data_IF_004134538831
#
_entry.id   IF_004134538831
#
_cell.length_a   1.000
_cell.length_b   1.000
_cell.length_c   1.000
_cell.angle_alpha   90.00
_cell.angle_beta   90.00
_cell.angle_gamma   90.00
#
_symmetry.space_group_name_H-M   'P 1'
#
loop_
_entity.id
_entity.type
_entity.pdbx_description
1 polymer ?
#
# COMPACT_ATOMS: atom_id res chain seq x y z
N UNK A 1 39.75 -38.55 22.00
CA UNK A 1 39.60 -37.74 23.24
C UNK A 1 39.20 -36.46 22.48
N UNK A 2 37.63 -36.32 23.10
CA UNK A 2 36.99 -36.12 23.89
C UNK A 2 37.44 -34.47 23.83
N UNK A 3 35.99 -33.68 24.23
CA UNK A 3 35.06 -33.60 24.93
C UNK A 3 33.85 -32.48 23.87
N UNK A 4 32.77 -32.44 23.68
CA UNK A 4 31.51 -32.55 24.40
C UNK A 4 31.29 -31.36 25.13
N UNK A 5 29.83 -31.16 25.37
CA UNK A 5 29.44 -30.31 26.26
C UNK A 5 29.61 -28.32 26.66
N UNK A 6 29.25 -27.47 26.68
CA UNK A 6 27.65 -27.21 26.97
C UNK A 6 26.97 -25.53 26.93
N UNK A 7 26.14 -25.20 26.47
CA UNK A 7 25.33 -24.98 27.33
C UNK A 7 24.43 -24.50 26.71
N UNK A 8 22.85 -24.50 26.10
CA UNK A 8 21.58 -24.79 26.72
C UNK A 8 21.43 -23.14 27.09
N UNK A 9 19.92 -22.59 26.55
CA UNK A 9 18.49 -22.93 26.20
C UNK A 9 17.98 -21.82 25.95
N UNK A 10 17.25 -21.60 24.75
CA UNK A 10 15.93 -22.15 25.01
C UNK A 10 14.89 -21.52 24.10
N UNK A 11 13.88 -22.02 23.48
CA UNK A 11 12.44 -21.82 23.37
C UNK A 11 12.00 -22.90 22.83
N UNK A 12 11.20 -23.52 23.70
CA UNK A 12 9.89 -24.93 23.29
C UNK A 12 8.88 -23.72 21.84
N UNK A 13 8.56 -24.95 21.19
CA UNK A 13 7.02 -25.38 21.01
C UNK A 13 6.99 -26.16 19.92
N UNK A 14 6.72 -27.36 19.75
CA UNK A 14 5.70 -28.26 19.24
C UNK A 14 4.55 -27.95 18.39
N UNK A 15 4.79 -28.62 16.94
CA UNK A 15 3.51 -28.98 16.17
C UNK A 15 4.11 -30.30 15.91
N UNK A 16 3.13 -31.26 15.99
CA UNK A 16 2.83 -32.72 16.09
C UNK A 16 2.74 -33.42 14.67
N UNK A 17 3.54 -33.97 14.71
CA UNK A 17 3.20 -35.53 13.89
C UNK A 17 2.05 -35.59 13.40
N UNK A 18 0.94 -35.98 12.66
CA UNK A 18 0.02 -36.50 12.04
C UNK A 18 -0.26 -37.82 12.24
N UNK A 19 0.13 -38.69 13.31
CA UNK A 19 -0.36 -39.85 13.97
C UNK A 19 -1.82 -40.18 13.80
N UNK A 20 -1.99 -41.32 12.58
CA UNK A 20 -3.42 -42.14 12.82
C UNK A 20 -4.18 -42.81 13.66
N UNK A 21 -5.13 -41.65 13.97
CA UNK A 21 -6.35 -41.70 15.26
C UNK A 21 -6.98 -43.07 14.73
N UNK A 22 -6.64 -44.44 15.05
CA UNK A 22 -7.93 -45.39 14.57
C UNK A 22 -8.65 -45.54 16.19
N UNK A 23 -9.69 -44.70 15.88
CA UNK A 23 -10.69 -45.52 16.70
C UNK A 23 -12.16 -45.75 16.40
N UNK A 24 -12.56 -46.44 16.05
CA UNK A 24 -13.43 -47.26 17.39
C UNK A 24 -14.26 -48.43 17.12
N UNK A 25 -14.33 -49.04 18.57
CA UNK A 25 -15.50 -49.47 18.96
C UNK A 25 -16.05 -51.62 18.16
N UNK A 26 -15.05 -52.12 19.40
CA UNK A 26 -15.67 -53.61 19.18
C UNK A 26 -16.68 -53.86 20.48
N UNK A 27 -17.67 -53.84 19.64
CA UNK A 27 -19.39 -54.01 20.07
C UNK A 27 -19.72 -55.21 19.99
N UNK A 28 -19.38 -56.45 20.40
CA UNK A 28 -19.96 -57.77 20.39
C UNK A 28 -21.78 -57.57 20.27
N UNK A 29 -22.44 -57.28 19.24
CA UNK A 29 -23.79 -57.90 19.48
C UNK A 29 -24.23 -58.83 19.27
N UNK A 30 -24.70 -60.01 20.44
CA UNK A 30 -25.00 -61.09 20.27
C UNK A 30 -26.56 -61.05 19.75
N UNK A 31 -27.50 -61.55 18.76
CA UNK A 31 -28.91 -61.49 18.06
C UNK A 31 -29.00 -62.98 18.31
N UNK A 32 -29.29 -63.18 19.03
CA UNK A 32 -30.59 -64.66 19.21
C UNK A 32 -31.85 -64.53 19.18
N UNK A 33 -32.48 -64.00 18.02
CA UNK A 33 -33.86 -64.30 17.87
C UNK A 33 -34.12 -64.56 15.91
N UNK A 34 -34.79 -65.13 15.37
CA UNK A 34 -35.86 -66.03 16.03
C UNK A 34 -36.29 -67.16 14.81
N UNK A 35 -36.78 -68.13 15.02
CA UNK A 35 -37.22 -69.19 13.95
C UNK A 35 -38.02 -68.24 12.70
N UNK A 36 -37.74 -68.83 11.38
CA UNK A 36 -38.99 -69.06 10.65
C UNK A 36 -40.18 -69.16 10.52
N UNK A 37 -40.96 -68.16 9.26
CA UNK A 37 -41.94 -68.39 9.05
C UNK A 37 -41.54 -67.48 6.98
N UNK A 38 -41.58 -68.29 6.21
CA UNK A 38 -42.11 -67.67 4.56
C UNK A 38 -42.28 -66.36 3.94
N UNK A 39 -41.53 -65.80 3.21
CA UNK A 39 -41.67 -65.76 1.94
C UNK A 39 -42.69 -64.53 1.95
N UNK A 40 -42.73 -63.15 1.86
CA UNK A 40 -42.63 -61.88 1.06
C UNK A 40 -41.70 -60.78 0.31
N UNK A 41 -41.34 -60.88 -0.51
CA UNK A 41 -40.33 -59.91 -1.20
C UNK A 41 -40.72 -58.30 -1.10
N UNK A 42 -40.30 -58.05 0.37
CA UNK A 42 -40.45 -56.69 0.51
C UNK A 42 -39.29 -55.97 -0.22
N UNK A 43 -39.26 -54.96 -0.92
CA UNK A 43 -38.66 -54.25 -1.56
C UNK A 43 -37.55 -53.29 -0.80
N UNK A 44 -36.78 -53.39 -0.12
CA UNK A 44 -36.01 -52.23 0.70
C UNK A 44 -35.73 -51.48 -0.65
N UNK A 45 -36.22 -50.15 -0.61
CA UNK A 45 -36.11 -49.16 -1.56
C UNK A 45 -34.34 -48.10 -0.63
N UNK A 46 -33.16 -49.16 -1.29
CA UNK A 46 -32.10 -48.42 -1.06
C UNK A 46 -31.43 -46.74 -1.93
N UNK A 47 -32.51 -45.92 -1.46
CA UNK A 47 -31.99 -44.53 -1.97
C UNK A 47 -30.70 -44.44 -2.09
N UNK A 48 -30.23 -44.39 -3.70
CA UNK A 48 -29.22 -44.63 -3.85
C UNK A 48 -28.54 -43.09 -3.65
N UNK A 49 -27.75 -43.19 -2.26
CA UNK A 49 -26.78 -41.44 -2.10
C UNK A 49 -26.06 -41.84 -3.34
N UNK A 50 -27.03 -40.67 -4.29
CA UNK A 50 -26.42 -40.02 -5.38
C UNK A 50 -25.12 -39.23 -5.23
N UNK A 51 -24.20 -39.60 -6.42
CA UNK A 51 -22.65 -38.98 -7.03
C UNK A 51 -23.39 -37.60 -6.31
N UNK A 52 -24.42 -37.21 -7.34
CA UNK A 52 -24.92 -35.22 -6.87
C UNK A 52 -24.64 -34.81 -5.37
N UNK A 53 -24.99 -35.27 -4.41
CA UNK A 53 -24.80 -34.99 -2.98
C UNK A 53 -23.39 -34.22 -2.73
N UNK A 54 -21.93 -35.01 -2.44
CA UNK A 54 -20.97 -34.55 -2.42
C UNK A 54 -20.60 -33.23 -3.48
N UNK A 55 -21.14 -33.38 -4.99
CA UNK A 55 -20.96 -32.06 -5.64
C UNK A 55 -21.43 -31.28 -5.76
N UNK A 56 -23.09 -31.24 -5.06
CA UNK A 56 -23.71 -29.53 -4.56
C UNK A 56 -22.86 -29.09 -3.19
N UNK A 57 -22.48 -30.30 -2.44
CA UNK A 57 -21.59 -29.87 -0.98
C UNK A 57 -20.67 -28.63 -1.91
N UNK A 58 -19.95 -29.31 -2.29
CA UNK A 58 -18.28 -28.81 -3.23
C UNK A 58 -19.12 -27.67 -3.53
N UNK A 59 -19.83 -27.11 -4.54
CA UNK A 59 -20.46 -25.83 -5.12
C UNK A 59 -21.28 -24.77 -3.97
N UNK A 60 -21.43 -25.67 -3.95
CA UNK A 60 -22.21 -24.20 -2.16
C UNK A 60 -20.95 -23.78 -1.41
N UNK A 61 -20.30 -24.41 -0.75
CA UNK A 61 -18.54 -23.73 -0.64
C UNK A 61 -17.83 -23.03 -1.21
N UNK A 62 -18.13 -23.42 -2.63
CA UNK A 62 -17.36 -22.29 -3.60
C UNK A 62 -17.98 -21.12 -3.68
N UNK A 63 -19.05 -21.88 -3.81
CA UNK A 63 -19.92 -19.88 -4.21
C UNK A 63 -19.83 -19.23 -2.86
N UNK A 64 -20.10 -19.70 -1.53
CA UNK A 64 -20.41 -18.93 -0.60
C UNK A 64 -18.68 -18.47 0.01
N UNK A 65 -17.92 -19.07 -0.32
CA UNK A 65 -16.03 -18.16 -0.44
C UNK A 65 -16.06 -17.51 -1.54
N UNK A 66 -16.37 -17.53 -2.40
CA UNK A 66 -16.25 -16.72 -3.67
C UNK A 66 -17.13 -15.50 -3.23
N UNK A 67 -18.37 -15.40 -2.48
CA UNK A 67 -19.18 -14.39 -2.04
C UNK A 67 -18.26 -13.85 -1.13
N UNK A 68 -17.71 -14.50 -0.08
CA UNK A 68 -16.98 -13.85 1.07
C UNK A 68 -15.92 -13.10 0.90
N UNK A 69 -14.94 -13.79 0.02
CA UNK A 69 -13.88 -13.63 -0.73
C UNK A 69 -14.21 -12.14 -1.44
N UNK A 70 -14.83 -11.83 -2.21
CA UNK A 70 -15.34 -10.47 -2.78
C UNK A 70 -15.65 -9.59 -1.70
N UNK A 71 -16.38 -9.96 -0.90
CA UNK A 71 -16.81 -8.96 0.44
C UNK A 71 -15.91 -8.50 1.65
N UNK A 72 -14.57 -9.43 1.68
CA UNK A 72 -13.82 -9.28 2.42
C UNK A 72 -12.78 -8.30 1.76
N UNK A 73 -11.98 -8.70 0.51
CA UNK A 73 -11.28 -7.50 -0.67
C UNK A 73 -12.26 -6.26 -0.61
N UNK A 74 -13.51 -5.95 -1.01
CA UNK A 74 -13.65 -4.88 -1.20
C UNK A 74 -13.98 -4.16 0.43
N UNK A 75 -14.18 -5.19 0.83
CA UNK A 75 -13.62 -4.02 2.76
C UNK A 75 -12.47 -3.85 2.90
N UNK A 76 -11.05 -4.67 2.46
CA UNK A 76 -10.26 -4.31 2.77
C UNK A 76 -9.77 -3.00 1.90
N UNK A 77 -10.32 -2.92 0.52
CA UNK A 77 -9.80 -1.44 -0.51
C UNK A 77 -10.28 -0.79 0.13
N UNK A 78 -11.95 -0.73 0.34
CA UNK A 78 -12.23 0.32 1.15
C UNK A 78 -11.95 1.30 1.95
N UNK A 79 -10.88 0.13 3.30
CA UNK A 79 -10.20 0.84 4.06
C UNK A 79 -8.77 1.05 3.92
N UNK A 80 -8.36 0.51 2.90
CA UNK A 80 -7.18 1.13 2.19
C UNK A 80 -7.23 2.70 1.55
N UNK A 81 -8.45 2.85 1.07
CA UNK A 81 -9.43 4.05 0.41
C UNK A 81 -9.98 5.18 1.03
N UNK A 82 -10.21 4.80 2.23
CA UNK A 82 -10.37 5.93 3.48
C UNK A 82 -9.06 6.39 4.15
N UNK A 83 -7.90 5.69 3.65
CA UNK A 83 -6.12 6.10 4.59
C UNK A 83 -6.38 7.58 4.15
N UNK A 84 -5.70 8.18 4.94
CA UNK A 84 -5.65 9.78 4.60
C UNK A 84 -4.19 9.77 4.11
N UNK A 85 -4.35 10.48 2.88
CA UNK A 85 -2.82 11.09 1.77
C UNK A 85 -1.72 11.21 2.64
N UNK A 86 -0.48 10.75 2.57
CA UNK A 86 0.93 10.98 3.67
C UNK A 86 1.03 12.51 3.08
N UNK A 87 1.02 13.00 1.95
CA UNK A 87 1.29 14.35 1.32
C UNK A 87 -0.08 15.18 1.56
N UNK A 88 0.64 16.15 1.76
CA UNK A 88 -0.90 17.46 1.67
C UNK A 88 -1.51 17.72 -0.06
N UNK A 89 -2.36 18.30 -0.24
CA UNK A 89 -3.74 18.34 -1.23
C UNK A 89 -1.95 18.46 -2.19
N UNK A 90 -2.74 18.47 -3.51
CA UNK A 90 -1.37 18.52 -4.80
C UNK A 90 -1.70 19.99 -5.18
N UNK A 91 -1.42 20.93 -4.80
CA UNK A 91 -1.59 22.24 -5.00
C UNK A 91 -1.08 22.51 -7.02
N UNK A 92 -0.45 22.02 -7.39
CA UNK A 92 0.45 22.03 -9.13
C UNK A 92 -0.47 21.15 -9.61
N UNK A 93 -1.09 19.93 -9.53
CA UNK A 93 -2.10 19.08 -9.72
C UNK A 93 -3.35 20.02 -9.84
N UNK A 94 -3.67 20.33 -9.36
CA UNK A 94 -5.39 21.24 -9.36
C UNK A 94 -5.13 22.48 -10.27
N UNK A 95 -4.11 23.44 -10.02
CA UNK A 95 -3.71 24.32 -10.85
C UNK A 95 -3.67 23.94 -12.21
N UNK A 96 -3.05 22.73 -12.61
CA UNK A 96 -2.74 22.30 -14.18
C UNK A 96 -4.26 21.83 -14.67
N UNK A 97 -4.76 21.22 -13.54
CA UNK A 97 -6.64 20.68 -14.11
C UNK A 97 -7.10 21.74 -14.11
N UNK A 98 -7.26 22.62 -13.51
CA UNK A 98 -7.81 23.95 -13.71
C UNK A 98 -7.76 24.60 -14.76
N UNK A 99 -6.53 25.07 -15.23
CA UNK A 99 -6.32 25.77 -16.48
C UNK A 99 -6.21 24.97 -17.48
N UNK A 100 -6.11 23.69 -17.46
CA UNK A 100 -6.66 22.53 -18.88
C UNK A 100 -7.96 22.63 -18.99
N UNK A 101 -9.11 22.56 -17.67
CA UNK A 101 -10.42 23.00 -17.67
C UNK A 101 -10.86 24.41 -18.44
N UNK A 102 -10.13 25.35 -17.74
CA UNK A 102 -10.16 26.63 -18.51
C UNK A 102 -9.81 26.88 -19.99
N UNK A 103 -8.93 25.88 -20.58
CA UNK A 103 -8.57 26.05 -21.76
C UNK A 103 -9.32 25.33 -23.07
N UNK A 104 -10.55 24.74 -21.96
CA UNK A 104 -11.69 24.36 -22.86
C UNK A 104 -13.04 25.67 -23.27
N UNK A 105 -12.77 26.77 -22.36
CA UNK A 105 -13.50 27.89 -22.18
C UNK A 105 -12.86 29.25 -23.50
N UNK A 106 -11.86 29.37 -22.51
CA UNK A 106 -10.62 30.63 -22.66
C UNK A 106 -9.43 30.27 -23.63
N UNK A 107 -9.17 31.26 -24.78
CA UNK A 107 -7.51 31.31 -25.06
C UNK A 107 -6.79 30.88 -24.16
N UNK A 108 -6.13 30.05 -23.61
CA UNK A 108 -4.71 30.08 -22.54
C UNK A 108 -3.95 29.85 -23.79
N UNK A 109 -2.43 30.02 -23.30
CA UNK A 109 -1.25 30.12 -24.55
C UNK A 109 -0.65 28.98 -24.00
N UNK A 110 -0.22 28.09 -25.14
CA UNK A 110 0.09 26.39 -24.91
C UNK A 110 1.46 26.44 -24.08
N UNK A 111 2.41 27.49 -24.31
CA UNK A 111 3.59 28.17 -23.06
C UNK A 111 3.43 27.66 -21.42
N UNK A 112 1.63 27.78 -21.47
CA UNK A 112 1.68 28.47 -19.80
C UNK A 112 1.13 26.94 -19.52
N UNK A 113 0.29 26.30 -20.04
CA UNK A 113 -0.56 24.93 -20.38
C UNK A 113 1.15 23.42 -19.68
N UNK A 114 2.47 23.84 -20.80
CA UNK A 114 3.50 23.43 -20.71
C UNK A 114 4.40 23.66 -19.42
N UNK A 115 4.34 24.56 -19.29
CA UNK A 115 4.74 25.63 -17.55
C UNK A 115 4.36 25.10 -16.31
N UNK A 116 3.02 24.91 -16.68
CA UNK A 116 1.81 24.08 -15.73
C UNK A 116 2.02 22.99 -15.42
N UNK A 117 2.52 22.03 -16.61
CA UNK A 117 2.79 20.33 -16.71
C UNK A 117 4.23 20.04 -15.57
N UNK A 118 5.00 21.20 -16.80
CA UNK A 118 6.49 21.16 -15.49
C UNK A 118 6.45 20.97 -14.39
N UNK A 119 5.68 22.43 -13.51
CA UNK A 119 5.31 22.42 -12.45
C UNK A 119 5.04 21.20 -11.74
N UNK A 120 3.61 20.59 -12.48
CA UNK A 120 3.25 19.14 -11.95
C UNK A 120 4.30 18.16 -11.68
N UNK A 121 4.87 18.19 -13.08
CA UNK A 121 6.29 17.01 -12.68
C UNK A 121 7.34 17.26 -11.91
N UNK A 122 7.99 18.39 -11.90
CA UNK A 122 8.48 18.36 -10.47
C UNK A 122 8.21 18.63 -9.45
N UNK A 123 7.01 18.38 -8.73
CA UNK A 123 6.41 18.44 -7.34
C UNK A 123 6.47 16.97 -7.38
N UNK A 124 5.73 16.21 -8.36
CA UNK A 124 6.25 14.85 -8.70
C UNK A 124 7.21 13.92 -8.56
N UNK A 125 8.23 14.73 -8.93
CA UNK A 125 9.75 14.28 -8.72
C UNK A 125 10.13 14.42 -6.97
N UNK A 126 9.91 15.33 -6.44
CA UNK A 126 10.17 16.22 -5.79
C UNK A 126 9.45 14.74 -4.35
N UNK A 127 8.45 14.50 -4.48
CA UNK A 127 7.26 13.77 -3.62
C UNK A 127 8.21 12.56 -3.96
N UNK A 128 8.37 11.59 -4.71
CA UNK A 128 9.35 10.66 -5.30
C UNK A 128 10.40 10.65 -4.68
N UNK A 129 11.63 11.09 -4.44
CA UNK A 129 12.65 11.81 -3.90
C UNK A 129 12.76 11.64 -2.23
N UNK A 130 11.79 12.09 -1.60
CA UNK A 130 11.86 12.32 -0.22
C UNK A 130 11.17 11.27 0.32
N UNK A 131 10.29 9.99 -0.66
CA UNK A 131 9.57 9.33 -0.46
C UNK A 131 10.63 8.03 -0.15
N UNK A 132 11.44 7.73 -1.09
CA UNK A 132 12.90 7.04 -1.91
C UNK A 132 13.86 7.44 -0.38
N UNK A 133 14.17 8.63 0.09
CA UNK A 133 15.04 8.85 1.16
C UNK A 133 14.75 8.30 2.57
N UNK A 134 13.03 8.49 2.75
CA UNK A 134 12.40 7.95 3.78
C UNK A 134 12.16 6.89 3.87
N UNK A 135 12.24 5.92 2.56
CA UNK A 135 12.08 4.20 2.57
C UNK A 135 13.35 3.34 3.51
N UNK A 136 14.23 3.77 3.84
CA UNK A 136 15.18 2.63 5.01
C UNK A 136 14.77 3.40 6.06
N UNK A 137 14.39 4.53 5.86
CA UNK A 137 14.01 4.93 8.09
C UNK A 137 12.63 4.56 8.38
N UNK A 138 11.86 4.38 7.72
CA UNK A 138 10.54 4.04 7.37
C UNK A 138 10.42 2.22 7.47
N UNK A 139 11.18 1.57 7.13
CA UNK A 139 11.68 0.29 7.05
C UNK A 139 12.07 -0.47 8.28
N UNK A 140 13.15 0.46 8.70
CA UNK A 140 14.20 0.21 10.21
C UNK A 140 12.55 0.90 11.23
N UNK A 141 12.28 1.96 11.27
CA UNK A 141 11.01 2.14 12.31
C UNK A 141 9.61 1.37 12.62
N UNK A 142 9.49 0.57 11.04
CA UNK A 142 8.15 -0.55 11.16
C UNK A 142 9.06 -2.32 11.66
N UNK A 143 10.68 -2.31 11.25
CA UNK A 143 10.82 -3.53 11.96
C UNK A 143 11.34 -3.38 13.70
N UNK A 144 10.85 -2.21 14.54
CA UNK A 144 11.38 -2.17 15.72
C UNK A 144 10.00 -1.87 16.39
N UNK A 145 9.02 -2.01 15.58
CA UNK A 145 7.50 -2.26 15.74
C UNK A 145 7.03 -0.90 16.10
N UNK A 146 7.64 0.31 16.31
CA UNK A 146 7.43 1.74 16.42
C UNK A 146 6.24 2.51 15.70
N UNK A 147 6.39 1.71 14.18
CA UNK A 147 5.01 1.99 13.22
C UNK A 147 4.56 0.89 12.69
N UNK A 148 2.61 1.14 12.91
CA UNK A 148 2.06 0.49 12.75
C UNK A 148 2.27 -0.47 11.56
N UNK A 149 1.26 -1.25 11.20
CA UNK A 149 1.04 -2.22 9.94
C UNK A 149 0.22 -1.51 8.87
N UNK A 150 -0.78 -0.91 9.20
CA UNK A 150 -1.74 0.31 8.67
C UNK A 150 -0.75 1.46 7.61
N UNK A 151 -0.19 2.08 8.67
CA UNK A 151 1.01 3.24 7.94
C UNK A 151 1.91 2.18 7.14
N UNK A 152 2.56 1.26 7.02
CA UNK A 152 3.76 0.25 6.38
C UNK A 152 2.62 0.48 5.04
N UNK A 153 1.51 -0.32 4.92
CA UNK A 153 0.94 -0.33 3.92
C UNK A 153 0.22 0.57 3.31
N UNK A 154 0.16 2.06 3.89
CA UNK A 154 -0.26 3.23 3.55
C UNK A 154 1.00 3.82 2.84
N UNK A 155 2.21 3.61 3.07
CA UNK A 155 3.37 4.30 2.81
C UNK A 155 3.60 3.36 1.38
N UNK A 156 3.33 2.45 0.95
CA UNK A 156 3.83 1.42 -0.03
C UNK A 156 2.71 1.91 -1.15
N UNK A 157 1.56 2.48 -0.44
CA UNK A 157 0.36 2.42 -1.61
C UNK A 157 0.61 3.93 -2.02
N UNK A 158 1.06 5.15 -0.91
CA UNK A 158 1.84 6.31 -1.86
C UNK A 158 2.93 6.31 -2.31
N UNK A 159 4.02 5.31 -2.32
CA UNK A 159 5.50 5.47 -3.04
C UNK A 159 4.38 5.13 -4.55
N UNK A 160 3.47 3.76 -4.94
CA UNK A 160 2.82 3.59 -6.17
C UNK A 160 2.28 4.69 -6.46
N UNK A 161 1.61 5.25 -5.65
CA UNK A 161 0.21 6.84 -6.61
C UNK A 161 1.43 7.43 -6.68
N UNK A 162 2.34 8.21 -6.33
CA UNK A 162 3.63 9.27 -6.58
C UNK A 162 4.36 8.34 -7.56
N UNK A 163 4.16 7.29 -8.19
CA UNK A 163 4.96 6.31 -9.64
C UNK A 163 3.96 6.84 -10.63
N UNK A 164 2.70 6.39 -10.39
CA UNK A 164 1.57 6.61 -11.48
C UNK A 164 1.18 7.77 -11.69
N UNK A 165 1.43 8.54 -10.91
CA UNK A 165 1.12 9.90 -11.13
C UNK A 165 2.26 10.86 -11.76
N UNK A 166 4.06 10.35 -11.57
CA UNK A 166 4.76 10.98 -12.18
C UNK A 166 4.61 10.37 -13.81
N UNK A 167 4.29 9.03 -13.92
CA UNK A 167 4.18 8.25 -15.23
C UNK A 167 2.63 8.82 -16.20
N UNK A 168 1.65 9.30 -15.62
CA UNK A 168 1.19 10.22 -16.14
C UNK A 168 1.40 11.38 -16.49
N UNK A 169 2.53 12.30 -16.12
CA UNK A 169 2.63 13.60 -16.33
C UNK A 169 3.82 12.97 -17.65
N UNK A 170 4.18 11.88 -17.93
CA UNK A 170 4.94 11.57 -18.79
C UNK A 170 4.03 11.53 -20.06
N UNK A 171 3.23 10.39 -19.69
CA UNK A 171 1.80 10.08 -21.13
C UNK A 171 1.83 11.55 -21.46
N UNK A 172 0.91 12.76 -20.45
CA UNK A 172 0.87 13.62 -20.70
C UNK A 172 1.84 14.73 -21.83
N UNK A 173 3.04 14.91 -21.40
CA UNK A 173 4.11 15.50 -22.06
C UNK A 173 4.26 15.05 -23.55
N UNK A 174 3.90 13.79 -23.43
CA UNK A 174 3.72 13.33 -25.26
C UNK A 174 2.64 13.99 -25.73
N UNK A 175 0.75 13.55 -25.20
CA UNK A 175 0.25 13.96 -25.73
C UNK A 175 0.11 15.59 -26.40
N UNK A 176 1.26 16.08 -25.40
CA UNK A 176 1.48 17.99 -25.61
C UNK A 176 2.44 18.20 -26.73
N UNK A 177 3.55 17.58 -26.77
CA UNK A 177 4.44 17.42 -27.52
C UNK A 177 5.11 16.18 -28.35
N UNK A 178 5.09 15.54 -28.82
CA UNK A 178 5.76 14.42 -29.32
C UNK A 178 7.22 14.54 -29.42
N UNK A 179 7.85 13.36 -28.59
CA UNK A 179 9.35 13.45 -28.59
C UNK A 179 9.97 13.98 -26.98
N UNK A 180 8.97 14.87 -26.64
CA UNK A 180 9.25 15.64 -25.50
C UNK A 180 9.58 15.05 -23.90
N UNK A 181 8.95 13.81 -23.44
CA UNK A 181 9.06 12.84 -22.72
C UNK A 181 10.60 12.38 -22.26
N UNK A 182 11.42 12.24 -23.21
CA UNK A 182 12.90 11.77 -22.56
C UNK A 182 13.61 13.26 -21.74
N UNK A 183 13.48 14.51 -22.48
CA UNK A 183 14.14 15.53 -21.82
C UNK A 183 12.72 16.33 -20.55
N UNK A 184 11.93 15.60 -21.12
CA UNK A 184 10.85 16.26 -19.58
C UNK A 184 11.71 15.86 -18.22
N UNK A 185 11.28 14.57 -18.02
CA UNK A 185 11.99 14.10 -17.15
C UNK A 185 13.02 14.80 -16.48
N UNK A 186 13.89 15.05 -16.84
CA UNK A 186 15.69 15.50 -16.19
C UNK A 186 15.25 17.00 -16.49
N UNK A 187 14.75 17.13 -16.92
CA UNK A 187 14.00 18.90 -16.77
C UNK A 187 13.51 19.02 -15.61
N UNK A 188 12.36 18.31 -15.19
CA UNK A 188 11.59 18.06 -13.93
C UNK A 188 12.40 18.39 -13.03
N UNK A 189 13.57 17.08 -12.90
CA UNK A 189 14.54 16.72 -11.67
C UNK A 189 15.22 18.46 -11.42
N UNK A 190 15.60 18.76 -12.39
CA UNK A 190 16.83 20.22 -12.42
C UNK A 190 15.88 21.17 -11.75
N UNK A 191 14.52 20.98 -12.05
CA UNK A 191 13.61 22.39 -11.68
C UNK A 191 13.40 22.21 -10.20
N UNK A 192 12.45 20.98 -9.92
CA UNK A 192 12.76 20.77 -8.45
C UNK A 192 14.42 20.87 -7.79
N UNK A 193 15.14 20.70 -7.92
CA UNK A 193 16.40 20.98 -7.24
C UNK A 193 16.50 22.36 -7.19
N UNK A 194 16.30 23.50 -8.12
CA UNK A 194 16.53 24.62 -8.38
C UNK A 194 15.71 25.45 -7.87
N UNK A 195 13.91 24.79 -7.28
CA UNK A 195 12.79 25.76 -6.43
C UNK A 195 13.45 24.98 -5.45
N UNK A 196 14.11 24.09 -4.81
CA UNK A 196 14.62 23.65 -3.46
C UNK A 196 15.60 24.60 -2.94
N UNK A 197 16.32 25.05 -3.68
CA UNK A 197 17.26 25.48 -3.44
C UNK A 197 17.19 27.01 -3.25
N UNK A 198 16.00 27.42 -4.06
CA UNK A 198 15.66 29.03 -4.04
C UNK A 198 14.54 29.24 -2.95
N UNK A 199 13.76 28.37 -2.48
CA UNK A 199 12.89 28.31 -1.19
C UNK A 199 14.16 27.66 -0.12
N UNK A 200 14.96 27.22 -0.51
CA UNK A 200 16.43 27.33 0.91
C UNK A 200 17.03 28.75 1.22
N UNK A 201 17.35 29.17 0.14
CA UNK A 201 17.69 30.36 0.20
C UNK A 201 17.14 31.65 0.48
N UNK A 202 15.28 31.88 0.29
CA UNK A 202 14.64 32.62 0.95
C UNK A 202 14.68 32.67 1.78
N UNK A 203 14.62 31.23 2.87
CA UNK A 203 14.05 30.84 3.90
C UNK A 203 15.43 31.39 5.19
N UNK A 204 16.76 31.31 4.36
CA UNK A 204 17.96 32.31 4.99
C UNK A 204 17.46 33.54 5.33
N UNK A 205 17.29 34.30 4.51
CA UNK A 205 16.87 35.57 4.51
C UNK A 205 15.97 35.87 5.84
N UNK A 206 14.64 35.24 5.77
CA UNK A 206 13.82 35.19 6.76
C UNK A 206 14.14 35.02 8.41
N UNK A 207 14.83 33.72 8.31
CA UNK A 207 15.69 33.51 9.36
C UNK A 207 16.53 34.25 10.13
N UNK A 208 17.22 35.42 9.53
CA UNK A 208 17.87 36.18 10.13
C UNK A 208 17.16 37.14 10.75
N UNK A 209 16.13 37.84 10.09
CA UNK A 209 14.71 38.74 10.80
C UNK A 209 14.76 37.82 12.23
N UNK A 210 14.10 36.51 12.06
CA UNK A 210 13.61 35.98 12.76
C UNK A 210 14.94 35.88 14.23
N UNK A 211 15.83 35.52 14.04
CA UNK A 211 17.26 35.58 14.89
C UNK A 211 17.71 36.71 15.52
N UNK A 212 17.29 38.38 14.48
CA UNK A 212 17.63 39.78 15.47
C UNK A 212 16.26 39.46 16.08
N UNK A 213 14.88 39.58 15.95
CA UNK A 213 14.43 39.24 17.24
C UNK A 213 14.17 38.80 18.10
N UNK A 214 14.65 37.49 18.33
CA UNK A 214 14.47 36.71 18.98
C UNK A 214 15.91 36.78 20.13
N UNK A 215 17.19 37.31 19.60
CA UNK A 215 18.37 37.27 20.04
C UNK A 215 18.37 39.27 20.37
N UNK A 216 17.36 40.06 20.57
CA UNK A 216 17.48 41.22 20.66
C UNK A 216 18.73 41.99 19.79
N UNK A 217 19.10 41.77 18.98
CA UNK A 217 20.39 42.10 18.34
C UNK A 217 20.43 43.51 17.39
N UNK A 218 21.08 44.11 18.10
CA UNK A 218 21.10 45.89 17.54
C UNK A 218 22.30 45.59 16.35
N UNK A 219 22.19 45.07 15.33
CA UNK A 219 23.03 44.97 14.13
C UNK A 219 23.03 46.15 13.14
N UNK A 220 24.26 46.74 12.90
CA UNK A 220 24.32 47.94 12.07
C UNK A 220 24.35 47.43 10.53
N UNK A 221 23.97 48.67 9.87
CA UNK A 221 24.21 48.44 8.24
C UNK A 221 25.53 47.93 7.75
N UNK A 222 26.60 47.78 8.72
CA UNK A 222 27.81 46.65 8.58
C UNK A 222 27.91 46.06 8.82
N UNK A 223 26.90 44.87 8.97
CA UNK A 223 26.45 43.65 10.01
C UNK A 223 27.66 43.60 11.37
N UNK A 224 27.88 44.68 11.70
CA UNK A 224 28.88 44.64 13.35
C UNK A 224 27.38 44.74 14.40
N UNK A 225 27.62 44.03 15.57
CA UNK A 225 26.85 44.37 16.58
C UNK A 225 26.87 45.45 17.26
N UNK A 226 25.97 46.64 17.96
CA UNK A 226 26.38 47.28 18.38
C UNK A 226 26.45 47.30 19.60
N UNK A 227 27.98 47.61 20.28
CA UNK A 227 27.76 47.50 22.04
C UNK A 227 26.97 48.25 23.08
#
# INVERSE_FOLDING_TARGET
MADNSTFEEGFNNTYTDYSSFNGTFNGTYSNNTNGTFTGAEEKVETIPISFYTPIVYAVILIVSLMIFSRRYKANRIRKLAEQPEIFDEHDAKELYFELQGLSTTEKIHEKVLKAALLNRGAEAIRRTLKLKELAPQIELMYKNGSVGEDYWERFQAETKFVEVEFRETIQEAENLQPGWPKLFATLCQEICFNQALSRRYQSILKRKEVCIEEWDLKINSDGTLTK
#
